data_IF_983744477112
#
_entry.id   IF_983744477112
#
_cell.length_a   1.000
_cell.length_b   1.000
_cell.length_c   1.000
_cell.angle_alpha   90.00
_cell.angle_beta   90.00
_cell.angle_gamma   90.00
#
_symmetry.space_group_name_H-M   'P 1'
#
loop_
_entity.id
_entity.type
_entity.pdbx_description
1 polymer ?
#
# COMPACT_ATOMS: atom_id res chain seq x y z
N UNK A 1 -37.61 -2.58 -16.29
CA UNK A 1 -36.26 -1.55 -16.78
C UNK A 1 -35.17 -1.92 -16.79
N UNK A 2 -34.88 -2.12 -18.04
CA UNK A 2 -32.74 -2.86 -18.24
C UNK A 2 -32.53 -1.33 -18.55
N UNK A 3 -32.12 -0.83 -17.02
CA UNK A 3 -31.12 -0.01 -17.36
C UNK A 3 -29.31 -0.94 -17.08
N UNK A 4 -29.49 -1.06 -18.64
CA UNK A 4 -27.89 -1.90 -19.19
C UNK A 4 -27.35 -0.34 -19.00
N UNK A 5 -26.25 -0.18 -17.73
CA UNK A 5 -25.66 0.64 -17.89
C UNK A 5 -24.43 0.52 -19.03
N UNK A 6 -24.34 1.75 -19.88
CA UNK A 6 -24.35 1.80 -21.22
C UNK A 6 -22.59 1.53 -21.10
N UNK A 7 -21.93 0.40 -21.42
CA UNK A 7 -20.33 0.06 -21.33
C UNK A 7 -19.66 1.34 -20.93
N UNK A 8 -19.14 2.47 -20.81
CA UNK A 8 -18.87 3.63 -20.89
C UNK A 8 -17.98 3.39 -21.76
N UNK A 9 -17.67 3.83 -23.29
CA UNK A 9 -16.57 3.67 -24.32
C UNK A 9 -14.95 3.92 -23.83
N UNK A 10 -14.49 2.94 -23.62
CA UNK A 10 -13.11 2.99 -23.06
C UNK A 10 -11.89 4.23 -23.47
N UNK A 11 -12.20 4.05 -24.68
CA UNK A 11 -11.67 5.65 -25.20
C UNK A 11 -11.85 6.85 -24.95
N UNK A 12 -13.12 7.09 -24.06
CA UNK A 12 -13.37 8.58 -23.93
C UNK A 12 -12.33 9.06 -22.86
N UNK A 13 -12.31 10.58 -23.29
CA UNK A 13 -11.65 11.74 -22.96
C UNK A 13 -11.70 11.46 -21.04
N UNK A 14 -11.42 11.62 -20.01
CA UNK A 14 -12.01 12.17 -18.84
C UNK A 14 -11.81 13.23 -18.92
N UNK A 15 -12.85 14.18 -18.14
CA UNK A 15 -12.87 15.43 -17.68
C UNK A 15 -11.80 15.91 -16.82
N UNK A 16 -11.50 17.03 -16.51
CA UNK A 16 -10.06 17.11 -15.92
C UNK A 16 -10.56 17.02 -14.00
N UNK A 17 -12.63 17.83 -14.01
CA UNK A 17 -12.50 17.62 -12.63
C UNK A 17 -13.15 16.74 -12.56
N UNK A 18 -13.24 15.63 -13.37
CA UNK A 18 -13.14 14.10 -13.43
C UNK A 18 -11.82 13.43 -12.40
N UNK A 19 -11.06 13.71 -12.99
CA UNK A 19 -9.59 13.46 -12.86
C UNK A 19 -9.28 13.62 -11.30
N UNK A 20 -9.61 15.31 -10.75
CA UNK A 20 -9.12 15.49 -9.80
C UNK A 20 -10.06 15.16 -8.88
N UNK A 21 -11.27 14.75 -8.95
CA UNK A 21 -12.17 14.34 -7.76
C UNK A 21 -11.64 12.58 -7.60
N UNK A 22 -11.48 11.84 -8.88
CA UNK A 22 -11.10 10.53 -8.33
C UNK A 22 -9.64 10.49 -7.53
N UNK A 23 -9.04 11.30 -7.78
CA UNK A 23 -6.99 11.51 -7.15
C UNK A 23 -7.70 12.03 -5.42
N UNK A 24 -9.17 12.91 -5.45
CA UNK A 24 -8.93 13.33 -3.65
C UNK A 24 -9.26 12.13 -3.55
N UNK A 25 -10.27 11.08 -4.06
CA UNK A 25 -11.08 10.13 -3.53
C UNK A 25 -10.06 8.84 -2.74
N UNK A 26 -9.48 9.19 -3.57
CA UNK A 26 -8.22 8.13 -3.69
C UNK A 26 -6.92 8.68 -2.28
N UNK A 27 -6.73 9.89 -1.93
CA UNK A 27 -6.11 10.58 -0.54
C UNK A 27 -6.90 10.52 0.15
N UNK A 28 -8.58 10.35 0.35
CA UNK A 28 -9.14 10.35 1.18
C UNK A 28 -9.14 8.66 1.93
N UNK A 29 -8.80 7.53 1.12
CA UNK A 29 -9.46 6.64 1.44
C UNK A 29 -7.84 6.10 1.47
N UNK A 30 -6.75 6.00 1.68
CA UNK A 30 -5.47 6.29 2.11
C UNK A 30 -5.30 6.80 3.63
N UNK A 31 -5.52 7.94 3.43
CA UNK A 31 -5.83 8.29 4.61
C UNK A 31 -6.76 8.22 6.01
N UNK A 32 -8.00 7.21 5.48
CA UNK A 32 -8.68 5.93 6.38
C UNK A 32 -7.46 5.01 6.80
N UNK A 33 -7.02 4.04 5.76
CA UNK A 33 -6.57 3.36 5.75
C UNK A 33 -5.15 3.24 6.91
N UNK A 34 -4.15 4.45 6.74
CA UNK A 34 -2.98 5.09 7.42
C UNK A 34 -4.04 5.15 8.89
N UNK A 35 -4.74 5.70 9.16
CA UNK A 35 -5.23 6.20 10.30
C UNK A 35 -5.58 4.85 10.87
N UNK A 36 -6.42 3.94 10.08
CA UNK A 36 -6.59 2.40 11.02
C UNK A 36 -5.21 1.42 11.41
N UNK A 37 -4.18 1.62 10.32
CA UNK A 37 -3.11 1.02 10.61
C UNK A 37 -2.38 1.47 11.79
N UNK A 38 -2.29 2.78 11.82
CA UNK A 38 -1.53 3.06 13.03
C UNK A 38 -2.54 3.03 14.47
N UNK A 39 -3.79 3.03 14.52
CA UNK A 39 -4.54 2.84 15.43
C UNK A 39 -4.10 1.18 15.89
N UNK A 40 -3.85 -0.05 15.27
CA UNK A 40 -3.61 -0.80 15.47
C UNK A 40 -2.22 -1.03 15.43
N UNK A 41 -1.15 -0.60 15.39
CA UNK A 41 0.40 -0.11 15.57
C UNK A 41 0.21 0.45 17.19
N UNK A 42 -0.27 0.98 17.41
CA UNK A 42 -0.43 1.64 19.02
C UNK A 42 -0.87 0.36 19.73
N UNK A 43 -2.13 -0.26 19.11
CA UNK A 43 -3.01 -1.16 20.00
C UNK A 43 -1.79 -2.31 19.76
N UNK A 44 -0.56 -2.67 19.29
CA UNK A 44 0.16 -3.66 19.48
C UNK A 44 1.38 -3.26 20.50
N UNK A 45 2.27 -1.55 20.49
CA UNK A 45 3.07 -1.11 21.41
C UNK A 45 2.17 -1.69 23.17
N UNK A 46 0.90 -1.52 22.60
CA UNK A 46 0.30 -1.23 24.03
C UNK A 46 0.16 -2.51 24.85
N UNK A 47 0.39 -3.64 23.83
CA UNK A 47 0.18 -5.26 24.18
C UNK A 47 1.01 -5.75 24.92
N UNK A 48 2.32 -5.01 23.60
CA UNK A 48 3.92 -5.12 23.88
C UNK A 48 4.72 -4.62 25.55
N UNK A 49 3.76 -3.59 25.95
CA UNK A 49 4.33 -2.95 27.03
C UNK A 49 3.63 -3.98 28.56
N UNK A 50 2.32 -4.05 27.99
CA UNK A 50 1.30 -4.88 28.88
C UNK A 50 2.24 -6.53 29.04
N UNK A 51 2.74 -7.51 28.24
CA UNK A 51 3.80 -8.31 28.20
C UNK A 51 5.03 -7.98 29.17
N UNK A 52 5.73 -7.41 28.59
CA UNK A 52 6.58 -6.64 29.31
C UNK A 52 6.79 -6.60 30.70
N UNK A 53 5.55 -5.85 31.14
CA UNK A 53 5.35 -5.32 32.59
C UNK A 53 4.90 -6.73 33.62
N UNK A 54 4.41 -7.45 32.45
CA UNK A 54 4.29 -8.84 33.20
C UNK A 54 5.38 -9.66 33.18
N UNK A 55 6.63 -10.35 32.58
CA UNK A 55 7.45 -10.93 32.73
C UNK A 55 8.33 -9.83 33.83
N UNK A 56 8.67 -8.73 33.89
CA UNK A 56 9.24 -8.19 34.80
C UNK A 56 8.57 -8.07 35.91
N UNK A 57 7.40 -7.85 35.91
CA UNK A 57 6.20 -8.30 37.99
C UNK A 57 6.52 -9.55 37.93
N UNK A 58 7.09 -11.27 37.26
CA UNK A 58 6.64 -12.22 37.51
C UNK A 58 8.03 -12.82 38.12
N UNK A 59 9.33 -11.36 37.07
CA UNK A 59 10.84 -11.68 37.62
C UNK A 59 10.93 -11.40 39.37
N UNK A 60 10.35 -9.90 39.42
CA UNK A 60 10.41 -9.63 40.64
C UNK A 60 9.66 -10.14 41.89
N UNK A 61 8.72 -10.69 41.59
CA UNK A 61 8.16 -11.72 42.48
C UNK A 61 8.94 -12.97 42.98
N UNK A 62 10.15 -13.29 42.14
CA UNK A 62 10.37 -14.66 42.22
C UNK A 62 9.60 -15.57 41.90
N UNK A 63 8.93 -15.64 41.04
CA UNK A 63 8.18 -16.58 40.53
C UNK A 63 8.72 -17.02 38.86
N UNK A 64 8.58 -18.08 38.34
CA UNK A 64 9.02 -18.40 37.11
C UNK A 64 7.51 -18.17 36.40
N UNK A 65 7.79 -17.05 34.68
CA UNK A 65 6.95 -17.63 34.08
C UNK A 65 6.09 -18.28 33.69
N UNK A 66 5.28 -18.55 33.74
CA UNK A 66 4.41 -20.09 32.96
C UNK A 66 3.49 -19.57 31.65
N UNK A 67 4.28 -19.56 30.30
CA UNK A 67 3.43 -19.63 29.38
C UNK A 67 2.05 -20.26 29.00
N UNK A 68 1.98 -20.89 29.79
CA UNK A 68 0.69 -22.22 30.10
C UNK A 68 -0.61 -21.47 31.46
N UNK A 69 -0.14 -20.23 31.57
CA UNK A 69 -1.27 -19.34 32.45
C UNK A 69 -2.16 -18.95 31.23
N UNK A 70 -3.29 -19.24 31.26
CA UNK A 70 -4.60 -18.77 30.65
C UNK A 70 -4.63 -17.35 30.33
N UNK A 71 -4.40 -16.96 31.47
CA UNK A 71 -4.12 -15.27 30.64
C UNK A 71 -3.03 -14.80 29.55
N UNK A 72 -1.49 -15.62 29.92
CA UNK A 72 -0.85 -15.89 28.91
C UNK A 72 -0.90 -16.25 27.74
N UNK A 73 -1.67 -17.25 27.59
CA UNK A 73 -1.53 -17.77 26.32
C UNK A 73 -3.09 -16.75 25.45
N UNK A 74 -3.99 -16.31 26.47
CA UNK A 74 -4.90 -15.30 26.06
C UNK A 74 -4.04 -13.54 25.30
N UNK A 75 -3.01 -13.50 25.76
CA UNK A 75 -2.64 -12.30 25.68
C UNK A 75 -1.47 -12.66 24.45
N UNK A 76 -0.69 -13.74 24.35
CA UNK A 76 -0.33 -13.88 23.24
C UNK A 76 -1.51 -14.35 21.80
N UNK A 77 -2.31 -14.92 21.71
CA UNK A 77 -3.15 -15.11 21.00
C UNK A 77 -3.61 -13.27 20.56
N UNK A 78 -4.32 -12.59 21.21
CA UNK A 78 -4.75 -11.43 21.29
C UNK A 78 -2.98 -10.53 20.48
N UNK A 79 -2.05 -10.89 20.75
CA UNK A 79 -0.82 -9.65 20.59
C UNK A 79 -0.72 -10.36 18.96
N UNK A 80 -0.85 -12.13 18.70
CA UNK A 80 -1.04 -12.38 17.23
C UNK A 80 -1.81 -11.77 16.11
N UNK A 81 -3.05 -11.76 17.13
CA UNK A 81 -3.96 -11.11 16.23
C UNK A 81 -3.94 -9.67 15.96
N UNK A 82 -3.28 -8.95 16.80
CA UNK A 82 -3.39 -7.59 16.39
C UNK A 82 -1.83 -7.57 15.80
N UNK A 83 -0.71 -8.43 15.67
CA UNK A 83 -0.34 -8.32 14.44
C UNK A 83 -0.25 -7.99 13.02
N UNK A 84 -1.05 -9.03 12.96
CA UNK A 84 -1.60 -10.05 11.94
C UNK A 84 -2.14 -9.13 10.86
N UNK A 85 -3.13 -8.11 11.55
CA UNK A 85 -3.78 -7.09 11.68
C UNK A 85 -3.18 -6.10 11.37
N UNK A 86 -1.79 -5.49 11.63
CA UNK A 86 -1.27 -4.52 11.32
C UNK A 86 -0.75 -4.91 10.44
N UNK A 87 -0.14 -5.96 9.84
CA UNK A 87 0.48 -6.32 8.81
C UNK A 87 -0.37 -6.24 7.82
N UNK A 88 -1.82 -6.61 7.77
CA UNK A 88 -2.74 -6.72 6.64
C UNK A 88 -3.19 -5.27 6.77
N UNK A 89 -3.40 -4.30 7.36
CA UNK A 89 -3.93 -2.59 7.18
C UNK A 89 -2.28 -2.44 6.36
N UNK A 90 -0.97 -1.88 7.04
CA UNK A 90 0.26 -1.61 6.53
C UNK A 90 0.45 -2.27 5.15
N UNK A 91 0.48 -3.62 4.77
CA UNK A 91 0.23 -4.00 3.37
C UNK A 91 -0.72 -3.15 2.05
N UNK A 92 -2.02 -3.52 3.16
CA UNK A 92 -3.43 -2.69 2.10
C UNK A 92 -3.15 -1.49 1.74
N UNK A 93 -2.71 -0.23 3.05
CA UNK A 93 -2.34 0.40 2.67
C UNK A 93 -1.51 1.24 1.66
N UNK A 94 -0.31 0.16 1.59
CA UNK A 94 1.07 0.51 0.17
C UNK A 94 0.32 0.03 -0.92
N UNK A 95 -0.47 -1.04 -0.49
CA UNK A 95 -0.70 -1.36 -1.88
C UNK A 95 -1.70 -0.06 -2.77
N UNK A 96 -2.75 0.24 -1.88
CA UNK A 96 -3.22 1.15 -2.10
C UNK A 96 -2.85 2.72 -2.49
N UNK A 97 -1.66 2.86 -1.49
CA UNK A 97 -0.65 4.38 -1.91
C UNK A 97 -0.11 4.21 -3.24
N UNK A 98 0.56 3.08 -3.81
CA UNK A 98 1.63 2.64 -4.82
C UNK A 98 0.45 2.89 -5.80
N UNK A 99 -0.71 2.76 -6.29
CA UNK A 99 -2.73 2.94 -6.64
C UNK A 99 -2.46 4.00 -7.19
N UNK A 100 -2.16 4.84 -6.05
CA UNK A 100 -2.65 6.63 -6.24
C UNK A 100 -0.87 7.30 -6.69
N UNK A 101 -0.08 6.60 -6.23
CA UNK A 101 1.05 7.42 -6.67
C UNK A 101 0.81 7.05 -8.71
N UNK A 102 0.66 5.78 -8.94
CA UNK A 102 0.61 5.59 -10.18
C UNK A 102 -0.55 6.52 -11.36
N UNK A 103 -2.04 6.90 -10.46
CA UNK A 103 -2.70 7.95 -11.08
C UNK A 103 -2.36 9.17 -10.88
N UNK A 104 -2.01 9.37 -9.70
CA UNK A 104 -1.36 10.74 -9.84
C UNK A 104 -0.08 11.32 -10.86
N UNK A 105 0.56 10.44 -11.25
CA UNK A 105 2.23 10.52 -11.93
C UNK A 105 1.13 10.61 -13.67
N UNK A 106 0.21 9.46 -13.89
CA UNK A 106 -0.59 9.60 -14.92
C UNK A 106 -1.57 10.68 -15.47
N UNK A 107 -2.32 11.41 -14.48
CA UNK A 107 -2.78 12.68 -14.38
C UNK A 107 -1.68 13.70 -14.77
N UNK A 108 -0.42 13.40 -13.99
CA UNK A 108 0.33 14.56 -13.82
C UNK A 108 0.75 14.49 -15.28
N UNK A 109 1.94 13.48 -16.39
CA UNK A 109 1.75 13.30 -17.84
C UNK A 109 0.78 13.97 -18.62
N UNK A 110 -0.46 13.31 -17.96
CA UNK A 110 -1.70 14.76 -19.04
C UNK A 110 -1.33 15.50 -18.90
N UNK A 111 -1.03 16.01 -17.89
CA UNK A 111 -1.04 17.42 -17.44
C UNK A 111 -0.20 18.27 -17.98
N UNK A 112 1.31 17.89 -18.05
CA UNK A 112 2.16 18.52 -18.17
C UNK A 112 2.97 18.55 -19.99
N UNK A 113 2.22 17.17 -20.51
CA UNK A 113 2.29 16.80 -21.69
C UNK A 113 1.38 17.84 -22.94
N UNK A 114 0.01 17.95 -22.26
CA UNK A 114 -1.21 17.97 -22.75
C UNK A 114 -1.57 17.16 -23.75
N UNK A 115 -1.90 15.87 -23.39
CA UNK A 115 -2.50 14.63 -23.85
C UNK A 115 -3.29 13.84 -22.98
N UNK A 116 -4.73 13.85 -23.67
CA UNK A 116 -5.75 13.66 -22.76
C UNK A 116 -5.36 12.39 -22.35
N UNK A 117 -5.86 11.98 -20.59
CA UNK A 117 -5.91 10.80 -19.95
C UNK A 117 -7.73 10.39 -20.40
N UNK A 118 -7.73 9.21 -20.77
CA UNK A 118 -9.11 8.56 -21.33
C UNK A 118 -9.03 7.44 -20.07
N UNK A 119 -10.13 6.61 -20.18
CA UNK A 119 -10.93 5.86 -19.37
C UNK A 119 -9.97 4.57 -19.56
N UNK A 120 -9.74 4.40 -19.97
CA UNK A 120 -8.47 2.93 -20.31
C UNK A 120 -7.35 3.72 -20.14
N UNK A 121 -6.45 4.51 -20.01
CA UNK A 121 -5.14 4.74 -19.40
C UNK A 121 -5.50 4.92 -17.63
N UNK A 122 -6.94 5.04 -17.07
CA UNK A 122 -7.39 5.47 -15.86
C UNK A 122 -7.56 3.61 -15.17
N UNK A 123 -7.79 2.91 -16.45
CA UNK A 123 -8.48 1.56 -16.26
C UNK A 123 -7.23 1.03 -15.83
N UNK A 124 -6.02 0.97 -16.83
CA UNK A 124 -5.37 0.56 -16.53
C UNK A 124 -3.98 0.18 -15.32
N UNK A 125 -3.79 2.08 -14.91
CA UNK A 125 -3.48 1.98 -12.92
C UNK A 125 -4.08 1.46 -12.01
N UNK A 126 -5.81 0.69 -12.11
CA UNK A 126 -6.51 0.52 -11.25
C UNK A 126 -5.69 -1.65 -10.62
N UNK A 127 -5.53 -1.94 -9.73
CA UNK A 127 -5.49 -2.70 -9.28
C UNK A 127 -6.46 -3.79 -9.68
N UNK A 128 -6.16 -4.85 -9.72
CA UNK A 128 -7.06 -5.81 -10.31
C UNK A 128 -7.22 -6.34 -8.66
N UNK A 129 -7.47 -6.41 -7.84
CA UNK A 129 -7.34 -6.67 -6.63
C UNK A 129 -9.04 -6.11 -5.82
N UNK A 130 -9.25 -4.91 -6.64
CA UNK A 130 -10.53 -4.84 -6.01
C UNK A 130 -11.29 -5.46 -7.06
N UNK A 131 -11.94 -6.68 -6.45
CA UNK A 131 -13.31 -6.97 -7.32
C UNK A 131 -14.62 -6.25 -7.54
N UNK A 132 -14.74 -5.54 -8.84
CA UNK A 132 -15.37 -4.87 -9.46
C UNK A 132 -16.80 -5.50 -8.87
N UNK A 133 -17.60 -4.61 -8.69
CA UNK A 133 -18.98 -5.58 -7.84
C UNK A 133 -19.44 -6.10 -9.82
N UNK A 134 -19.47 -5.98 -10.54
CA UNK A 134 -19.45 -6.79 -11.79
C UNK A 134 -19.21 -8.05 -11.65
N UNK A 135 -17.70 -8.47 -11.22
CA UNK A 135 -17.65 -9.79 -10.88
C UNK A 135 -17.51 -10.68 -10.20
N UNK A 136 -18.68 -9.87 -8.69
CA UNK A 136 -19.06 -10.89 -7.81
C UNK A 136 -20.66 -11.59 -8.57
N UNK A 137 -20.03 -12.48 -9.08
CA UNK A 137 -22.11 -13.21 -9.02
C UNK A 137 -22.24 -13.52 -8.43
N UNK A 138 -23.47 -12.77 -7.68
CA UNK A 138 -23.85 -13.59 -6.65
C UNK A 138 -24.31 -14.90 -6.54
N UNK A 139 -23.53 -16.24 -5.64
CA UNK A 139 -23.88 -17.19 -5.89
C UNK A 139 -25.15 -17.35 -5.89
N UNK A 140 -25.74 -18.23 -7.23
CA UNK A 140 -26.95 -18.09 -7.61
C UNK A 140 -27.86 -19.09 -6.30
N UNK A 141 -28.36 -18.82 -6.14
CA UNK A 141 -29.61 -19.66 -4.77
C UNK A 141 -29.75 -20.76 -5.61
N UNK A 142 -28.86 -22.00 -4.79
CA UNK A 142 -29.68 -22.95 -5.31
C UNK A 142 -30.11 -23.48 -3.55
N UNK A 143 -31.29 -23.55 -3.57
CA UNK A 143 -32.27 -24.24 -2.30
C UNK A 143 -31.73 -25.12 -1.57
N UNK A 144 -30.60 -25.51 -1.34
CA UNK A 144 -30.31 -26.50 -0.22
C UNK A 144 -29.24 -26.37 0.85
N UNK A 145 -30.56 -26.36 1.81
CA UNK A 145 -29.88 -25.03 2.77
C UNK A 145 -29.67 -26.48 4.11
N UNK A 146 -29.00 -28.10 4.04
CA UNK A 146 -28.84 -28.71 4.61
C UNK A 146 -27.43 -29.12 4.78
N UNK A 147 -26.51 -28.92 3.64
CA UNK A 147 -25.16 -29.42 3.70
C UNK A 147 -24.07 -28.61 3.95
N UNK A 148 -24.44 -27.19 4.20
CA UNK A 148 -24.03 -25.91 4.49
C UNK A 148 -23.04 -25.95 5.64
N UNK A 149 -23.75 -26.02 6.79
CA UNK A 149 -23.18 -26.33 8.25
C UNK A 149 -21.80 -27.41 8.67
N UNK A 150 -21.54 -28.37 7.47
CA UNK A 150 -20.37 -28.97 7.31
C UNK A 150 -18.90 -28.19 6.99
N UNK A 151 -19.53 -27.21 6.09
CA UNK A 151 -18.23 -26.29 5.38
C UNK A 151 -17.78 -25.11 5.89
N UNK A 152 -18.07 -24.89 6.66
CA UNK A 152 -17.72 -23.76 7.52
C UNK A 152 -16.48 -23.90 8.52
N UNK A 153 -16.34 -25.64 8.61
CA UNK A 153 -14.75 -25.25 8.96
C UNK A 153 -13.47 -25.95 7.73
N UNK A 154 -14.01 -25.55 6.90
CA UNK A 154 -13.12 -25.45 5.67
C UNK A 154 -12.90 -24.40 4.93
N UNK A 155 -13.28 -23.23 5.57
CA UNK A 155 -12.55 -22.13 5.09
C UNK A 155 -11.71 -21.13 5.40
N UNK A 156 -11.09 -22.07 6.42
CA UNK A 156 -9.61 -21.61 6.65
C UNK A 156 -8.71 -22.13 5.76
N UNK A 157 -8.67 -22.84 4.68
CA UNK A 157 -8.00 -23.24 3.62
C UNK A 157 -8.30 -22.31 2.02
N UNK A 158 -8.97 -21.31 2.01
CA UNK A 158 -8.66 -20.02 1.11
C UNK A 158 -8.24 -18.91 1.02
N UNK A 159 -6.47 -19.03 1.47
CA UNK A 159 -5.39 -18.64 1.16
C UNK A 159 -4.52 -18.94 1.00
N UNK A 160 -4.48 -19.89 -0.38
CA UNK A 160 -3.59 -21.04 -1.04
C UNK A 160 -2.86 -19.86 -2.25
N UNK A 161 -1.93 -19.31 -1.97
CA UNK A 161 -1.29 -18.18 -3.26
C UNK A 161 -0.49 -19.34 -3.67
N UNK A 162 -1.40 -19.60 -4.97
CA UNK A 162 -0.91 -20.86 -6.22
C UNK A 162 -1.80 -21.04 -7.17
N UNK A 163 -2.22 -19.89 -7.59
CA UNK A 163 -3.29 -19.91 -8.67
C UNK A 163 -2.07 -19.16 -9.82
N UNK A 164 -1.52 -19.79 -10.86
CA UNK A 164 -0.26 -19.52 -11.18
C UNK A 164 -1.53 -17.97 -12.68
N UNK A 165 -1.58 -16.47 -12.51
CA UNK A 165 -2.64 -15.96 -13.04
C UNK A 165 -1.74 -15.44 -14.68
N UNK A 166 -2.24 -15.19 -15.15
CA UNK A 166 -1.87 -14.59 -16.81
C UNK A 166 -0.96 -13.56 -16.38
N UNK A 167 0.10 -13.39 -16.90
CA UNK A 167 0.98 -12.57 -16.43
C UNK A 167 0.82 -11.07 -17.13
N UNK A 168 -0.41 -10.34 -17.03
CA UNK A 168 -1.39 -8.99 -17.90
C UNK A 168 -0.08 -8.02 -16.85
N UNK A 169 0.65 -7.86 -17.49
CA UNK A 169 2.07 -7.15 -17.57
C UNK A 169 1.79 -5.38 -16.38
N UNK A 170 1.77 -5.63 -15.30
CA UNK A 170 2.05 -4.38 -14.64
C UNK A 170 2.30 -3.62 -14.82
N UNK A 171 1.98 -2.28 -14.86
CA UNK A 171 2.79 -1.00 -15.10
C UNK A 171 4.07 -1.05 -13.79
N UNK A 172 3.70 -1.61 -13.29
CA UNK A 172 4.65 -1.46 -11.25
C UNK A 172 6.04 -2.27 -11.74
N UNK A 173 6.48 -2.95 -12.61
CA UNK A 173 7.58 -3.62 -13.08
C UNK A 173 8.17 -4.23 -12.19
N UNK A 174 9.28 -5.09 -11.89
CA UNK A 174 10.22 -5.41 -11.10
C UNK A 174 10.37 -5.51 -9.93
N UNK A 175 10.40 -3.99 -9.85
CA UNK A 175 10.57 -3.30 -8.34
C UNK A 175 9.21 -3.35 -7.36
N UNK A 176 7.71 -3.94 -8.32
CA UNK A 176 6.92 -3.92 -7.85
C UNK A 176 6.80 -5.34 -7.16
N UNK A 177 7.03 -6.57 -7.83
CA UNK A 177 7.26 -7.62 -7.58
C UNK A 177 8.25 -7.90 -6.38
N UNK A 178 9.56 -7.39 -6.51
CA UNK A 178 10.39 -7.36 -5.69
C UNK A 178 9.96 -7.12 -3.97
N UNK A 179 9.45 -5.43 -3.94
CA UNK A 179 9.38 -4.72 -3.16
C UNK A 179 8.14 -3.87 -3.13
N UNK A 180 7.64 -4.18 -3.72
CA UNK A 180 5.87 -3.79 -3.32
C UNK A 180 5.64 -2.40 -4.03
N UNK A 181 6.61 -1.35 -4.86
CA UNK A 181 6.91 -0.24 -5.25
C UNK A 181 5.98 -0.14 -6.47
N UNK A 182 5.67 1.66 -6.55
CA UNK A 182 5.11 1.76 -7.42
C UNK A 182 6.22 2.33 -9.01
N UNK A 183 6.15 1.86 -10.55
CA UNK A 183 6.93 2.54 -11.11
C UNK A 183 7.03 3.78 -11.01
N UNK A 184 7.99 4.31 -10.64
CA UNK A 184 8.72 6.02 -10.24
C UNK A 184 8.84 6.30 -11.75
N UNK A 185 8.96 7.49 -12.27
CA UNK A 185 9.17 7.81 -13.34
C UNK A 185 10.56 8.14 -13.59
N UNK A 186 11.49 7.11 -14.76
CA UNK A 186 12.90 7.31 -14.75
C UNK A 186 13.15 8.83 -15.36
N UNK A 187 14.81 9.03 -14.17
CA UNK A 187 15.21 10.66 -13.85
C UNK A 187 15.12 11.40 -15.37
N UNK A 188 15.32 10.84 -16.95
CA UNK A 188 14.88 12.10 -17.51
C UNK A 188 13.49 11.99 -17.83
N UNK A 189 12.57 11.53 -17.67
CA UNK A 189 11.32 11.64 -17.24
C UNK A 189 10.98 12.83 -16.55
N UNK A 190 11.55 12.15 -15.38
CA UNK A 190 11.30 13.16 -13.91
C UNK A 190 11.47 14.43 -14.22
N UNK A 191 12.63 14.87 -14.63
CA UNK A 191 12.76 16.04 -15.36
C UNK A 191 12.48 16.97 -16.59
N UNK A 192 12.10 16.15 -17.65
CA UNK A 192 11.48 16.43 -18.13
C UNK A 192 9.39 16.99 -17.81
N UNK A 193 9.11 16.36 -17.06
CA UNK A 193 8.08 16.53 -16.10
C UNK A 193 8.07 17.93 -15.14
N UNK A 194 8.98 18.26 -14.18
CA UNK A 194 9.46 18.87 -13.38
C UNK A 194 9.89 20.39 -14.00
N UNK A 195 10.28 20.23 -15.33
CA UNK A 195 10.95 21.41 -16.17
C UNK A 195 9.49 22.18 -16.51
N UNK A 196 8.10 21.26 -16.67
CA UNK A 196 6.57 21.75 -17.57
C UNK A 196 6.08 22.00 -16.00
N UNK A 197 6.60 21.98 -14.81
CA UNK A 197 5.70 22.26 -13.24
C UNK A 197 6.44 23.31 -12.88
N UNK A 198 4.95 24.17 -12.24
CA UNK A 198 5.04 25.43 -11.71
C UNK A 198 6.76 25.47 -10.51
N UNK A 199 7.35 26.48 -10.05
CA UNK A 199 8.79 26.15 -9.53
C UNK A 199 8.35 25.76 -8.25
N UNK A 200 7.41 26.04 -7.42
CA UNK A 200 7.23 25.80 -5.79
C UNK A 200 6.86 24.39 -5.70
N UNK A 201 5.60 23.97 -6.86
CA UNK A 201 5.18 22.75 -6.99
C UNK A 201 6.24 21.70 -7.46
N UNK A 202 7.65 21.75 -8.52
CA UNK A 202 8.00 21.24 -8.59
C UNK A 202 9.29 20.74 -7.53
N UNK A 203 9.39 21.99 -7.22
CA UNK A 203 10.54 21.90 -5.68
C UNK A 203 9.77 20.84 -4.72
N UNK A 204 8.41 20.87 -4.40
CA UNK A 204 7.73 19.92 -3.38
C UNK A 204 8.04 18.80 -4.21
N UNK A 205 7.57 18.40 -5.51
CA UNK A 205 7.26 17.35 -5.99
C UNK A 205 8.95 16.55 -5.81
N UNK A 206 9.91 17.62 -6.46
CA UNK A 206 11.55 16.45 -5.88
C UNK A 206 11.88 16.14 -4.86
N UNK A 207 11.74 17.17 -3.74
CA UNK A 207 11.68 16.60 -2.70
C UNK A 207 11.09 14.82 -2.33
N UNK A 208 9.50 15.73 -2.40
CA UNK A 208 8.64 14.20 -1.92
C UNK A 208 9.41 12.51 -2.92
N UNK A 209 9.49 13.19 -4.39
CA UNK A 209 10.14 11.97 -4.66
C UNK A 209 11.50 11.21 -4.17
N UNK A 210 12.46 12.30 -3.77
CA UNK A 210 13.58 11.90 -2.87
C UNK A 210 13.46 10.96 -1.88
N UNK A 211 12.55 11.26 -1.24
CA UNK A 211 12.43 10.64 0.24
C UNK A 211 11.58 9.83 -0.74
N UNK A 212 10.81 9.46 -1.64
CA UNK A 212 10.39 7.62 -1.79
C UNK A 212 11.01 7.01 -2.05
N UNK A 213 12.52 7.85 -3.49
CA UNK A 213 13.52 6.62 -3.78
C UNK A 213 14.77 6.71 -2.71
N UNK A 214 14.83 7.31 -1.78
CA UNK A 214 15.70 6.82 -0.80
C UNK A 214 15.55 5.63 0.52
N UNK A 215 13.63 5.28 0.73
CA UNK A 215 13.17 4.41 1.12
C UNK A 215 13.29 3.32 0.36
N UNK A 216 13.24 3.28 -0.91
CA UNK A 216 13.57 2.39 -1.64
C UNK A 216 14.85 1.60 -1.84
N UNK A 217 15.63 2.57 -1.31
CA UNK A 217 17.12 2.21 -1.91
C UNK A 217 17.80 1.56 -0.40
N UNK A 218 16.80 1.69 0.83
CA UNK A 218 16.46 1.32 1.95
C UNK A 218 16.63 -0.01 1.88
N UNK A 219 15.87 -0.87 1.30
CA UNK A 219 15.33 -1.99 0.93
C UNK A 219 16.17 -3.02 0.45
N UNK A 220 16.57 -2.46 -0.85
CA UNK A 220 17.49 -2.82 -1.79
C UNK A 220 18.81 -3.55 -0.59
N UNK A 221 19.36 -2.21 0.11
CA UNK A 221 20.66 -2.31 0.96
C UNK A 221 19.92 -3.41 2.13
N UNK A 222 18.70 -3.37 2.37
CA UNK A 222 18.78 -4.60 3.82
C UNK A 222 18.53 -5.96 2.90
N UNK A 223 18.15 -6.23 1.99
CA UNK A 223 18.40 -7.48 1.49
C UNK A 223 20.12 -7.71 1.24
N UNK A 224 20.67 -6.81 0.77
CA UNK A 224 22.54 -7.17 0.83
C UNK A 224 23.06 -7.21 1.69
N UNK A 225 21.84 -6.71 3.29
CA UNK A 225 22.80 -7.06 4.78
C UNK A 225 22.48 -8.52 4.70
N UNK A 226 21.22 -8.77 4.50
CA UNK A 226 20.66 -10.47 4.77
C UNK A 226 21.07 -11.27 4.30
N UNK A 227 21.54 -11.16 2.55
CA UNK A 227 22.26 -12.39 1.87
C UNK A 227 23.85 -12.44 2.39
N UNK A 228 24.30 -11.69 3.49
CA UNK A 228 25.77 -11.92 3.81
C UNK A 228 25.64 -13.20 4.74
N UNK A 229 26.31 -14.05 4.77
CA UNK A 229 26.56 -15.22 5.70
C UNK A 229 27.81 -14.69 6.71
N UNK A 230 27.38 -15.32 8.19
CA UNK A 230 28.09 -15.08 9.13
C UNK A 230 27.70 -13.68 10.51
N UNK A 231 27.83 -13.81 11.58
CA UNK A 231 27.96 -12.63 12.35
C UNK A 231 27.79 -11.81 11.84
N UNK A 232 26.89 -10.36 12.07
CA UNK A 232 27.09 -9.22 12.03
C UNK A 232 27.97 -8.37 12.72
N UNK A 233 28.62 -7.27 12.09
CA UNK A 233 29.26 -6.19 12.93
C UNK A 233 28.53 -5.27 13.41
N UNK A 234 28.34 -4.93 14.67
CA UNK A 234 27.79 -3.66 15.53
C UNK A 234 27.59 -2.37 14.87
N UNK A 235 27.95 -2.29 13.88
CA UNK A 235 28.37 -0.89 12.32
C UNK A 235 26.92 -1.64 11.86
N UNK A 236 26.85 -2.98 11.22
CA UNK A 236 25.96 -3.21 10.39
C UNK A 236 24.26 -3.40 11.02
N UNK A 237 24.58 -3.99 12.12
CA UNK A 237 23.24 -4.23 12.78
C UNK A 237 22.55 -2.24 12.92
N UNK A 238 23.32 -1.70 13.64
CA UNK A 238 23.00 -0.31 13.45
C UNK A 238 22.50 0.24 11.94
N UNK A 239 23.06 -0.11 11.20
CA UNK A 239 22.88 0.12 9.45
C UNK A 239 21.19 -0.42 9.07
N UNK A 240 21.34 -1.57 9.07
CA UNK A 240 19.94 -2.29 9.21
C UNK A 240 19.03 -1.67 10.04
N UNK A 241 19.03 -1.67 11.26
CA UNK A 241 18.08 -0.69 12.13
C UNK A 241 17.47 0.68 11.58
N UNK A 242 18.42 1.47 11.17
CA UNK A 242 18.06 3.05 10.52
C UNK A 242 17.65 2.44 9.07
N UNK A 243 18.42 1.52 8.20
CA UNK A 243 17.54 1.15 7.20
C UNK A 243 15.73 0.78 6.92
N UNK A 244 15.78 -0.23 8.03
CA UNK A 244 14.08 -0.78 8.36
C UNK A 244 13.17 0.63 9.03
N UNK A 245 13.74 1.28 10.01
CA UNK A 245 13.47 1.99 10.15
C UNK A 245 12.88 3.36 8.94
N UNK A 246 13.92 3.75 7.90
CA UNK A 246 13.15 4.03 6.19
C UNK A 246 12.25 3.30 5.81
N UNK A 247 12.76 2.46 5.68
CA UNK A 247 11.71 1.68 5.19
C UNK A 247 10.27 1.22 5.48
N UNK A 248 10.06 1.18 7.02
CA UNK A 248 8.61 1.21 7.79
C UNK A 248 8.09 2.69 7.44
N UNK A 249 8.55 3.96 7.16
CA UNK A 249 7.98 5.13 6.66
C UNK A 249 7.92 4.69 4.73
N UNK A 250 8.39 3.99 4.51
CA UNK A 250 8.11 4.12 3.15
C UNK A 250 6.49 4.52 2.56
N UNK A 251 5.38 4.29 3.14
CA UNK A 251 3.81 3.66 2.62
C UNK A 251 3.38 5.19 2.83
N UNK A 252 4.08 6.17 3.99
CA UNK A 252 3.46 7.53 4.33
C UNK A 252 4.34 8.23 3.67
N UNK A 253 5.62 7.75 2.90
CA UNK A 253 6.32 8.71 1.93
C UNK A 253 5.62 8.88 0.37
N UNK A 254 5.08 7.48 0.42
CA UNK A 254 4.28 6.89 -0.82
C UNK A 254 2.93 8.30 -1.06
N UNK A 255 2.13 7.94 0.38
CA UNK A 255 1.18 8.67 0.33
C UNK A 255 1.16 10.19 0.51
N UNK A 256 2.67 10.96 1.18
CA UNK A 256 2.78 12.03 0.76
C UNK A 256 3.03 12.55 -0.81
N UNK A 257 3.68 11.74 -1.70
CA UNK A 257 4.46 11.61 -2.77
C UNK A 257 2.92 12.00 -3.38
N UNK A 258 2.56 11.24 -3.70
CA UNK A 258 0.67 10.60 -4.41
C UNK A 258 0.45 12.06 -4.20
N UNK A 259 -0.28 12.94 -2.84
CA UNK A 259 -0.64 13.95 -2.29
C UNK A 259 -0.20 15.02 -2.78
N UNK A 260 1.65 15.36 -2.89
CA UNK A 260 1.99 16.46 -3.76
C UNK A 260 1.67 16.55 -5.24
N UNK A 261 1.49 15.32 -5.91
CA UNK A 261 1.25 14.94 -6.79
C UNK A 261 0.13 15.25 -7.61
N UNK A 262 -0.83 15.14 -6.40
CA UNK A 262 -2.55 16.02 -6.79
C UNK A 262 -2.61 17.44 -6.70
N UNK A 263 -2.13 17.75 -5.62
CA UNK A 263 -1.99 19.03 -5.42
C UNK A 263 -1.14 20.09 -6.84
N UNK A 264 -0.17 18.88 -7.36
CA UNK A 264 0.58 20.12 -8.61
C UNK A 264 -0.40 19.54 -10.08
N UNK A 265 -1.06 19.17 -10.38
CA UNK A 265 -1.71 18.18 -11.09
C UNK A 265 -2.75 19.89 -11.84
N UNK A 266 -3.94 20.28 -10.93
CA UNK A 266 -4.31 21.40 -11.29
C UNK A 266 -3.09 22.96 -11.74
N UNK A 267 -2.23 22.86 -11.36
CA UNK A 267 -1.13 23.75 -11.38
C UNK A 267 -1.00 24.18 -12.51
N UNK A 268 -0.13 22.86 -13.08
CA UNK A 268 0.56 22.24 -14.19
C UNK A 268 -0.19 22.47 -15.64
N UNK A 269 -1.46 21.56 -15.55
CA UNK A 269 -2.62 22.24 -16.04
C UNK A 269 -2.81 23.49 -16.86
N UNK A 270 -2.88 24.31 -15.63
CA UNK A 270 -3.03 26.02 -15.92
C UNK A 270 -2.11 26.66 -16.90
N UNK A 271 -0.88 26.25 -16.51
CA UNK A 271 0.44 26.53 -16.72
C UNK A 271 0.91 26.08 -18.40
N UNK A 272 0.40 24.84 -18.91
CA UNK A 272 0.32 24.11 -19.95
C UNK A 272 -0.37 24.31 -20.93
N UNK A 273 -1.86 25.13 -20.14
CA UNK A 273 -2.64 25.06 -21.87
C UNK A 273 -2.21 26.89 -22.23
#
# INVERSE_FOLDING_TARGET
>A
MDDRAEASDPSRVMAAREVDGRLAAMGRAVGVLLGEWEGVERKLAELSELNEGRIKRAQSAGKTFSPFEAEAVLDEVRWKLTLDSAKGYGDAARDFACWWVDAAVAAWRSAALGTPLTHADWAAVTPRTVPFEEEVTPPSRHDDDDEQADRFLELDVLVSPDTGEPEGRRLWGDLWVEHRMPALPAAEEADRLLARTPEPSASRLKNAFAAVAESATARNRIDELEEKEGPWAPAEIAEYDRLDALFDELTHRLAEYARVLTEAVPQVRAANT
#
